data_IF_788731080515
#
_entry.id   IF_788731080515
#
_cell.length_a   1.000
_cell.length_b   1.000
_cell.length_c   1.000
_cell.angle_alpha   90.00
_cell.angle_beta   90.00
_cell.angle_gamma   90.00
#
_symmetry.space_group_name_H-M   'P 1'
#
loop_
_entity.id
_entity.type
_entity.pdbx_description
1 polymer ?
#
# COMPACT_ATOMS: atom_id res chain seq x y z
N UNK A 1 -14.03 5.62 22.17
CA UNK A 1 -13.52 5.63 20.64
C UNK A 1 -12.39 5.76 20.41
N UNK A 2 -11.39 5.16 20.04
CA UNK A 2 -9.99 5.68 19.66
C UNK A 2 -10.03 6.26 18.07
N UNK A 3 -9.46 7.12 17.94
CA UNK A 3 -9.83 8.49 16.74
C UNK A 3 -9.54 7.02 15.51
N UNK A 4 -9.78 7.58 14.31
CA UNK A 4 -9.75 6.08 13.40
C UNK A 4 -8.74 6.53 12.41
N UNK A 5 -7.51 6.16 12.97
CA UNK A 5 -6.51 6.53 12.25
C UNK A 5 -6.22 5.26 10.65
N UNK A 6 -5.83 6.26 9.74
CA UNK A 6 -5.74 6.01 8.39
C UNK A 6 -4.00 5.57 8.41
N UNK A 7 -3.54 4.53 9.13
CA UNK A 7 -1.95 3.94 9.23
C UNK A 7 -1.26 3.59 7.91
N UNK A 8 0.14 4.20 7.60
CA UNK A 8 1.02 3.93 6.61
C UNK A 8 2.03 3.25 7.13
N UNK A 9 2.27 2.17 6.01
CA UNK A 9 3.78 1.74 6.22
C UNK A 9 4.36 1.29 5.26
N UNK A 10 5.56 0.67 5.44
CA UNK A 10 6.37 -0.04 4.33
C UNK A 10 6.68 -0.85 3.64
N UNK A 11 6.43 -1.44 2.66
CA UNK A 11 6.44 -2.88 2.51
C UNK A 11 8.16 -2.86 2.37
N UNK A 12 8.59 -3.84 3.16
CA UNK A 12 10.14 -4.12 3.56
C UNK A 12 10.35 -6.02 2.97
N UNK A 13 10.79 -6.45 2.05
CA UNK A 13 11.40 -7.62 2.61
C UNK A 13 12.67 -7.69 3.61
N UNK A 14 12.24 -8.45 4.67
CA UNK A 14 13.43 -8.57 5.84
C UNK A 14 14.87 -8.91 4.44
N UNK A 15 16.04 -8.14 5.57
CA UNK A 15 17.41 -8.69 4.81
C UNK A 15 17.17 -9.92 4.70
N UNK A 16 17.85 -10.19 3.30
CA UNK A 16 17.73 -11.79 3.58
C UNK A 16 19.53 -11.97 2.96
N UNK A 17 19.98 -12.79 4.62
CA UNK A 17 20.85 -12.68 4.48
C UNK A 17 21.45 -13.88 4.05
N UNK A 18 22.94 -13.62 3.62
CA UNK A 18 23.20 -14.69 2.31
C UNK A 18 22.88 -16.21 3.30
N UNK A 19 22.77 -16.43 4.40
CA UNK A 19 22.57 -17.97 5.21
C UNK A 19 20.94 -17.87 4.90
N UNK A 20 20.21 -17.18 4.26
CA UNK A 20 18.63 -17.22 4.00
C UNK A 20 18.46 -17.41 2.49
N UNK A 21 18.79 -17.02 1.66
CA UNK A 21 19.29 -16.79 0.65
C UNK A 21 20.63 -16.01 -0.69
N UNK A 22 20.46 -16.82 -1.75
CA UNK A 22 21.54 -16.46 -2.65
C UNK A 22 21.52 -14.44 -2.49
N UNK A 23 22.65 -14.02 -2.64
CA UNK A 23 22.78 -12.63 -2.67
C UNK A 23 22.67 -12.57 -3.85
N UNK A 24 21.91 -11.00 -4.08
CA UNK A 24 21.73 -10.63 -5.20
C UNK A 24 20.45 -11.04 -6.34
N UNK A 25 19.84 -11.96 -5.76
CA UNK A 25 18.45 -12.46 -6.19
C UNK A 25 17.64 -11.77 -5.89
N UNK A 26 16.87 -10.85 -7.03
CA UNK A 26 15.79 -9.82 -5.85
C UNK A 26 14.18 -10.03 -6.63
N UNK A 27 14.16 -11.31 -7.02
CA UNK A 27 13.06 -11.77 -7.02
C UNK A 27 13.05 -13.34 -7.61
N UNK A 28 11.62 -13.90 -7.12
CA UNK A 28 11.87 -15.24 -7.77
C UNK A 28 10.98 -15.50 -8.63
N UNK A 29 11.08 -16.10 -10.21
CA UNK A 29 10.82 -16.16 -11.39
C UNK A 29 9.08 -16.85 -10.89
N UNK A 30 8.17 -16.44 -11.23
CA UNK A 30 6.75 -16.98 -11.66
C UNK A 30 7.31 -18.56 -12.16
N UNK A 31 6.58 -19.47 -11.06
CA UNK A 31 6.23 -20.58 -10.98
C UNK A 31 5.54 -21.25 -12.31
N UNK A 32 3.86 -20.52 -12.56
CA UNK A 32 3.12 -20.91 -13.28
C UNK A 32 3.21 -19.90 -14.73
N UNK A 33 2.82 -19.51 -15.90
CA UNK A 33 3.10 -19.24 -16.98
C UNK A 33 1.44 -18.96 -17.78
N UNK A 34 1.21 -18.14 -18.48
CA UNK A 34 -0.13 -18.01 -19.20
C UNK A 34 -1.07 -17.93 -18.08
N UNK A 35 -1.96 -18.63 -19.08
CA UNK A 35 -3.28 -18.17 -18.29
C UNK A 35 -3.41 -18.62 -16.90
N UNK A 36 -2.81 -19.61 -16.29
CA UNK A 36 -2.55 -20.58 -15.21
C UNK A 36 -2.04 -19.45 -14.30
N UNK A 37 -0.93 -18.52 -14.64
CA UNK A 37 -0.37 -17.36 -14.22
C UNK A 37 -1.24 -15.92 -13.20
N UNK A 38 -2.32 -15.68 -14.75
CA UNK A 38 -3.19 -14.97 -14.36
C UNK A 38 -3.75 -15.36 -13.43
N UNK A 39 -4.78 -16.72 -13.67
CA UNK A 39 -5.61 -17.37 -12.40
C UNK A 39 -5.27 -16.88 -10.87
N UNK A 40 -3.89 -17.32 -10.83
CA UNK A 40 -2.68 -17.47 -9.68
C UNK A 40 -2.75 -16.03 -8.98
N UNK A 41 -2.77 -15.20 -9.94
CA UNK A 41 -2.37 -14.21 -9.29
C UNK A 41 -3.85 -13.02 -8.95
N UNK A 42 -4.95 -13.29 -9.23
CA UNK A 42 -6.26 -12.96 -9.37
C UNK A 42 -6.95 -13.58 -7.88
N UNK A 43 -6.27 -14.91 -7.75
CA UNK A 43 -6.59 -15.82 -6.28
C UNK A 43 -5.41 -15.19 -5.04
N UNK A 44 -4.38 -15.06 -5.68
CA UNK A 44 -3.51 -14.59 -4.36
C UNK A 44 -4.02 -13.18 -3.85
N UNK A 45 -4.73 -12.63 -4.74
CA UNK A 45 -5.54 -11.20 -4.04
C UNK A 45 -6.41 -11.57 -3.55
N UNK A 46 -7.21 -12.64 -4.28
CA UNK A 46 -9.08 -12.79 -3.74
C UNK A 46 -8.42 -13.24 -2.11
N UNK A 47 -7.46 -13.90 -1.87
CA UNK A 47 -7.14 -14.54 -0.26
C UNK A 47 -7.03 -13.02 0.46
N UNK A 48 -6.12 -12.18 -0.26
CA UNK A 48 -5.37 -10.75 0.55
C UNK A 48 -7.34 -10.05 0.97
N UNK A 49 -8.41 -10.20 0.35
CA UNK A 49 -9.64 -9.26 0.74
C UNK A 49 -10.17 -10.19 1.61
N UNK A 50 -9.75 -11.46 2.29
CA UNK A 50 -10.82 -12.22 2.78
C UNK A 50 -11.08 -11.18 4.15
N UNK A 51 -12.53 -11.22 4.42
CA UNK A 51 -12.60 -10.85 5.53
C UNK A 51 -12.02 -10.87 6.61
N UNK A 52 -11.53 -10.30 7.50
CA UNK A 52 -10.66 -9.98 9.12
C UNK A 52 -9.65 -9.20 8.95
N UNK A 53 -8.78 -9.38 7.85
CA UNK A 53 -7.27 -9.49 7.07
C UNK A 53 -7.41 -7.63 7.22
N UNK A 54 -5.80 -7.29 8.01
CA UNK A 54 -5.64 -6.22 7.41
C UNK A 54 -4.81 -5.95 5.63
N UNK A 55 -5.11 -4.92 5.15
CA UNK A 55 -4.56 -4.97 4.03
C UNK A 55 -3.65 -4.03 3.64
N UNK A 56 -2.15 -4.21 3.08
CA UNK A 56 -0.96 -3.67 2.72
C UNK A 56 -1.56 -3.24 1.24
N UNK A 57 -1.33 -1.99 0.97
CA UNK A 57 -1.72 -1.18 -0.31
C UNK A 57 -0.62 -0.55 -1.05
N UNK A 58 -0.12 -1.11 -2.14
CA UNK A 58 1.27 -0.74 -3.03
C UNK A 58 0.94 0.83 -3.28
N UNK A 59 1.10 2.16 -2.71
CA UNK A 59 0.59 3.05 -3.01
C UNK A 59 1.88 3.75 -3.94
N UNK A 60 3.29 3.36 -3.72
CA UNK A 60 3.98 3.66 -4.11
C UNK A 60 5.17 2.96 -4.93
N UNK A 61 5.19 3.03 -6.24
CA UNK A 61 6.00 2.20 -7.33
C UNK A 61 7.38 2.41 -7.48
N UNK A 62 8.22 1.23 -6.47
CA UNK A 62 9.52 1.54 -6.19
C UNK A 62 10.50 0.91 -7.35
N UNK A 63 9.71 0.32 -8.92
CA UNK A 63 10.59 0.60 -9.80
C UNK A 63 10.60 1.36 -10.59
N UNK A 64 10.25 2.42 -10.21
CA UNK A 64 10.68 3.57 -10.98
C UNK A 64 11.23 4.86 -10.19
N UNK A 65 12.15 5.76 -11.03
CA UNK A 65 12.86 6.99 -9.88
C UNK A 65 11.47 7.88 -9.88
N UNK A 66 11.05 8.17 -10.78
CA UNK A 66 9.69 9.20 -11.12
C UNK A 66 9.07 9.35 -9.64
N UNK A 67 8.85 10.30 -8.61
CA UNK A 67 8.43 10.67 -7.21
C UNK A 67 6.72 10.58 -7.43
N UNK A 68 6.03 10.26 -7.49
CA UNK A 68 4.91 10.68 -7.05
C UNK A 68 4.18 11.56 -6.57
N UNK A 69 2.63 12.06 -7.33
CA UNK A 69 2.11 13.72 -5.88
C UNK A 69 1.48 12.82 -5.32
N UNK A 70 1.21 13.92 -4.46
CA UNK A 70 -0.26 13.18 -2.93
C UNK A 70 -1.05 12.61 -3.66
N UNK A 71 -1.75 13.47 -4.47
CA UNK A 71 -2.76 13.46 -5.57
C UNK A 71 -2.91 12.12 -6.00
N UNK A 72 -1.92 11.25 -6.76
CA UNK A 72 -1.83 10.38 -6.78
C UNK A 72 -1.45 8.88 -6.25
N UNK A 73 -1.06 9.16 -5.01
CA UNK A 73 -0.84 8.10 -4.11
C UNK A 73 -2.55 8.70 -3.56
N UNK A 74 -3.05 9.72 -3.04
CA UNK A 74 -4.77 9.78 -2.74
C UNK A 74 -5.55 9.19 -3.65
N UNK A 75 -5.45 9.14 -4.87
CA UNK A 75 -6.22 8.29 -5.75
C UNK A 75 -6.34 6.83 -5.65
N UNK A 76 -4.87 6.12 -5.63
CA UNK A 76 -4.57 5.00 -4.94
C UNK A 76 -5.53 4.39 -3.82
N UNK A 77 -5.16 5.11 -2.75
CA UNK A 77 -5.47 4.84 -1.42
C UNK A 77 -7.17 4.71 -1.41
N UNK A 78 -7.57 5.77 -1.96
CA UNK A 78 -9.16 5.67 -2.87
C UNK A 78 -10.06 4.76 -3.52
N UNK A 79 -9.18 4.61 -4.63
CA UNK A 79 -9.72 3.32 -5.12
C UNK A 79 -9.64 1.80 -4.26
N UNK A 80 -8.25 1.83 -3.72
CA UNK A 80 -8.53 0.64 -2.76
C UNK A 80 -9.52 0.94 -1.89
N UNK A 81 -10.05 1.81 -1.28
CA UNK A 81 -11.02 1.87 -0.18
C UNK A 81 -12.79 1.28 -1.14
N UNK A 82 -12.85 1.24 -1.80
CA UNK A 82 -13.67 0.51 -2.55
C UNK A 82 -14.19 -0.53 -2.05
N UNK A 83 -12.81 -1.46 -1.81
CA UNK A 83 -12.67 -2.83 -1.78
C UNK A 83 -12.33 -3.40 0.06
N UNK A 84 -11.53 -2.33 0.57
CA UNK A 84 -11.66 -2.73 1.95
C UNK A 84 -11.73 -1.59 3.15
N UNK A 85 -12.26 -2.04 4.17
CA UNK A 85 -12.62 -0.56 4.92
C UNK A 85 -11.40 -0.15 5.50
N UNK A 86 -11.75 1.48 5.72
CA UNK A 86 -10.69 2.03 6.31
C UNK A 86 -9.54 2.11 7.06
N UNK A 87 -10.26 0.99 8.19
CA UNK A 87 -9.79 1.01 9.00
C UNK A 87 -8.33 -0.50 9.16
N UNK A 88 -8.45 -1.10 8.19
CA UNK A 88 -8.04 -2.25 7.71
C UNK A 88 -7.06 -2.33 6.67
N UNK A 89 -7.02 -1.01 6.03
CA UNK A 89 -6.55 -0.88 5.10
C UNK A 89 -5.01 0.71 5.54
N UNK A 90 -3.77 -0.05 4.67
CA UNK A 90 -2.44 0.47 5.28
C UNK A 90 -2.19 0.80 4.05
N UNK A 91 -1.92 2.40 3.43
CA UNK A 91 -1.14 2.35 2.53
C UNK A 91 0.38 2.53 2.58
N UNK A 92 1.03 1.59 1.14
CA UNK A 92 2.80 1.33 1.58
C UNK A 92 3.31 1.63 0.24
N UNK A 93 4.82 1.06 0.37
CA UNK A 93 5.40 0.59 -0.80
C UNK A 93 5.30 -0.55 -1.59
N UNK A 94 5.33 -0.50 -2.86
CA UNK A 94 4.92 -1.70 -3.94
C UNK A 94 5.76 -2.76 -3.34
N UNK A 95 7.05 -3.00 -3.39
CA UNK A 95 8.30 -3.60 -2.90
C UNK A 95 9.19 -2.93 -1.72
N UNK A 96 10.12 -3.01 -1.24
CA UNK A 96 11.39 -2.83 -0.75
C UNK A 96 11.88 -1.82 -1.52
N UNK A 97 12.52 -0.66 -1.24
CA UNK A 97 13.52 0.81 -1.47
C UNK A 97 14.79 0.91 -1.36
N UNK A 98 15.38 -0.43 -0.84
CA UNK A 98 16.53 -0.55 -1.29
C UNK A 98 17.41 -0.22 -2.93
N UNK A 99 17.23 -0.37 -3.53
CA UNK A 99 17.54 0.23 -4.78
C UNK A 99 17.41 1.24 -5.10
N UNK A 100 17.20 2.01 -4.35
CA UNK A 100 16.63 4.00 -4.49
C UNK A 100 17.58 4.06 -4.04
N UNK A 101 18.17 5.42 -4.78
CA UNK A 101 19.07 6.38 -4.12
C UNK A 101 18.07 7.29 -3.04
N UNK A 102 18.97 7.00 -2.00
CA UNK A 102 18.25 7.50 -0.40
C UNK A 102 17.27 8.39 -0.78
N UNK A 103 17.37 9.89 -1.25
CA UNK A 103 17.03 11.05 -1.68
C UNK A 103 15.61 10.87 -2.56
N UNK A 104 15.05 9.67 -3.46
CA UNK A 104 14.42 9.39 -4.31
C UNK A 104 13.31 8.84 -3.33
N UNK A 105 13.93 7.94 -2.81
CA UNK A 105 13.22 7.39 -1.07
C UNK A 105 12.32 7.86 -0.76
N UNK A 106 13.16 9.03 0.15
CA UNK A 106 12.91 10.11 1.28
C UNK A 106 11.96 10.55 0.52
N UNK A 107 11.77 11.24 -1.09
CA UNK A 107 10.58 12.18 -1.17
C UNK A 107 9.41 10.96 -1.75
N UNK A 108 9.83 9.67 -2.26
CA UNK A 108 8.23 9.10 -2.25
C UNK A 108 7.70 8.82 -1.03
N UNK A 109 8.36 8.69 0.45
CA UNK A 109 8.06 8.23 1.53
C UNK A 109 7.23 9.90 1.94
N UNK A 110 7.65 10.65 1.41
CA UNK A 110 7.06 11.90 2.07
C UNK A 110 5.65 12.31 1.19
N UNK A 111 5.78 11.92 -0.67
CA UNK A 111 4.46 11.19 -1.14
C UNK A 111 3.87 10.54 -0.41
N UNK A 112 3.96 9.26 -0.01
CA UNK A 112 3.42 9.03 0.91
C UNK A 112 1.91 9.29 1.64
N UNK A 113 3.28 9.77 2.85
CA UNK A 113 2.21 10.28 3.81
C UNK A 113 2.02 11.75 3.84
N UNK A 114 2.58 12.25 2.67
CA UNK A 114 1.10 13.66 2.26
C UNK A 114 -0.18 13.27 1.49
N UNK A 115 0.00 12.07 0.47
CA UNK A 115 -0.97 11.33 0.33
C UNK A 115 -2.32 10.99 0.85
N UNK A 116 -1.58 10.17 2.10
CA UNK A 116 -2.49 9.34 3.11
C UNK A 116 -2.96 10.57 3.96
N UNK A 117 -2.62 12.05 4.14
CA UNK A 117 -2.84 13.02 5.25
C UNK A 117 -3.95 13.38 4.59
N UNK A 118 -4.17 13.62 2.86
CA UNK A 118 -5.27 14.03 2.33
C UNK A 118 -6.33 12.91 2.68
N UNK A 119 -6.14 11.72 2.40
CA UNK A 119 -7.37 10.73 2.62
C UNK A 119 -8.04 10.68 3.99
N UNK A 120 -7.16 11.00 5.34
CA UNK A 120 -7.32 10.94 6.08
C UNK A 120 -8.37 11.74 6.72
N UNK A 121 -8.14 13.12 6.14
CA UNK A 121 -8.41 14.82 6.22
C UNK A 121 -10.25 14.16 5.72
N UNK A 122 -10.65 13.67 4.54
CA UNK A 122 -11.51 13.42 3.85
C UNK A 122 -12.73 12.70 4.90
N UNK A 123 -11.66 11.54 5.50
CA UNK A 123 -12.66 10.73 5.87
C UNK A 123 -13.17 11.09 7.32
N UNK A 124 -12.33 11.66 8.27
CA UNK A 124 -12.76 12.75 9.33
C UNK A 124 -13.63 13.72 9.33
N UNK A 125 -13.83 14.47 8.03
CA UNK A 125 -14.52 15.24 7.17
C UNK A 125 -16.13 14.27 7.51
N UNK A 126 -16.10 13.64 6.57
CA UNK A 126 -17.37 12.77 6.55
C UNK A 126 -18.41 12.15 7.81
N UNK A 127 -17.31 11.96 8.57
CA UNK A 127 -17.97 11.41 10.05
C UNK A 127 -18.82 12.59 10.46
N UNK A 128 -18.28 13.98 10.66
CA UNK A 128 -18.94 15.22 10.90
C UNK A 128 -19.95 15.59 10.99
N UNK A 129 -20.39 15.77 9.50
CA UNK A 129 -21.83 15.58 9.38
C UNK A 129 -22.54 14.31 8.62
N UNK A 130 -22.46 13.27 9.48
CA UNK A 130 -23.37 11.88 9.74
C UNK A 130 -23.63 12.69 11.24
N UNK A 131 -23.17 12.79 11.75
CA UNK A 131 -23.60 13.29 12.94
C UNK A 131 -24.88 14.22 13.15
N UNK A 132 -24.70 15.71 12.58
CA UNK A 132 -25.42 16.82 12.49
C UNK A 132 -26.81 16.53 12.09
N UNK A 133 -27.38 14.87 11.76
CA UNK A 133 -28.97 15.00 11.33
C UNK A 133 -29.23 13.79 11.63
N UNK A 134 -28.82 13.63 13.22
CA UNK A 134 -29.49 12.82 14.03
C UNK A 134 -30.28 13.38 15.42
N UNK A 135 -30.89 14.51 15.32
CA UNK A 135 -31.91 15.46 16.21
C UNK A 135 -33.27 15.56 15.87
#
# INVERSE_FOLDING_TARGET
MEPMILRTTVAGSLPKPSWLAPTGQLWAPWLLQGDALIEGQRNAVGIALLPGKDVLVGAIDVATKRIETPDQVASTIRAAMNYVAPERLFPCTNCGMVPLARNVAEAKLRALAAGAAIVRREIEHHKGGKQETRS
#
